data_IF_293895209990
#
_entry.id   IF_293895209990
#
_cell.length_a   1.000
_cell.length_b   1.000
_cell.length_c   1.000
_cell.angle_alpha   90.00
_cell.angle_beta   90.00
_cell.angle_gamma   90.00
#
_symmetry.space_group_name_H-M   'P 1'
#
loop_
_entity.id
_entity.type
_entity.pdbx_description
1 polymer ?
#
# COMPACT_ATOMS: atom_id res chain seq x y z
N UNK A 1 12.63 -6.41 -18.47
CA UNK A 1 12.37 -7.50 -17.87
C UNK A 1 11.91 -7.99 -17.32
N UNK A 2 10.12 -8.20 -16.84
CA UNK A 2 9.56 -8.48 -15.62
C UNK A 2 9.30 -9.95 -15.18
N UNK A 3 10.37 -10.50 -14.03
CA UNK A 3 10.12 -11.57 -13.66
C UNK A 3 8.96 -11.76 -13.08
N UNK A 4 7.92 -12.74 -13.87
CA UNK A 4 6.79 -13.29 -13.12
C UNK A 4 6.80 -13.61 -11.86
N UNK A 5 6.07 -13.43 -10.54
CA UNK A 5 5.82 -13.67 -9.47
C UNK A 5 5.29 -15.00 -9.08
N UNK A 6 5.46 -15.58 -9.27
CA UNK A 6 4.73 -17.51 -9.21
C UNK A 6 3.51 -16.91 -8.43
N UNK A 7 2.44 -17.31 -9.01
CA UNK A 7 1.13 -17.26 -8.02
C UNK A 7 1.44 -18.41 -7.14
N UNK A 8 2.08 -17.84 -5.74
CA UNK A 8 1.50 -18.92 -4.63
C UNK A 8 -0.02 -19.10 -4.63
N UNK A 9 -0.38 -20.28 -4.79
CA UNK A 9 -1.91 -20.66 -5.26
C UNK A 9 -2.48 -20.46 -3.71
N UNK A 10 -3.51 -19.99 -3.87
CA UNK A 10 -4.63 -19.93 -2.73
C UNK A 10 -5.13 -18.51 -2.23
N UNK A 11 -4.21 -17.17 -2.36
CA UNK A 11 -4.79 -15.86 -1.78
C UNK A 11 -4.13 -14.80 -2.77
N UNK A 12 -4.90 -13.92 -2.80
CA UNK A 12 -4.87 -12.85 -3.76
C UNK A 12 -3.69 -11.59 -3.23
N UNK A 13 -2.44 -12.44 -3.53
CA UNK A 13 -1.34 -11.42 -3.49
C UNK A 13 -1.14 -10.67 -4.97
N UNK A 14 -1.23 -9.35 -4.68
CA UNK A 14 -0.82 -8.56 -5.79
C UNK A 14 0.77 -7.56 -5.69
N UNK A 15 1.58 -8.42 -6.04
CA UNK A 15 2.89 -7.72 -6.11
C UNK A 15 3.25 -6.74 -7.28
N UNK A 16 3.03 -5.26 -7.26
CA UNK A 16 3.52 -4.17 -8.05
C UNK A 16 5.05 -4.09 -8.12
N UNK A 17 5.51 -4.17 -9.32
CA UNK A 17 6.98 -3.81 -9.75
C UNK A 17 6.96 -2.67 -9.90
N UNK A 18 7.58 -1.10 -10.15
CA UNK A 18 7.52 -0.18 -10.88
C UNK A 18 9.08 -0.36 -11.42
N UNK A 19 9.29 0.23 -12.61
CA UNK A 19 10.17 0.84 -13.29
C UNK A 19 11.61 1.17 -12.59
N UNK A 20 11.03 1.92 -11.57
CA UNK A 20 12.19 2.40 -10.81
C UNK A 20 12.70 1.29 -9.47
N UNK A 21 12.71 0.37 -9.54
CA UNK A 21 12.84 -1.04 -8.53
C UNK A 21 12.16 -1.26 -7.36
N UNK A 22 10.79 -0.07 -6.71
CA UNK A 22 10.44 -0.54 -5.67
C UNK A 22 9.30 -1.21 -5.74
N UNK A 23 9.16 -2.36 -4.23
CA UNK A 23 8.07 -3.17 -4.70
C UNK A 23 7.58 -3.25 -3.63
N UNK A 24 5.88 -3.31 -4.05
CA UNK A 24 4.90 -3.19 -3.41
C UNK A 24 4.49 -4.40 -3.13
N UNK A 25 4.62 -4.90 -1.59
CA UNK A 25 3.43 -5.98 -1.42
C UNK A 25 2.13 -5.82 -0.66
N UNK A 26 0.97 -6.17 -1.38
CA UNK A 26 -0.16 -5.80 -0.60
C UNK A 26 -0.75 -7.22 0.05
N UNK A 27 -1.51 -7.11 1.19
CA UNK A 27 -1.58 -8.23 2.74
C UNK A 27 -2.79 -8.14 3.18
N UNK A 28 -4.06 -8.72 3.37
CA UNK A 28 -4.88 -8.85 4.50
C UNK A 28 -3.69 -8.75 5.80
N UNK A 29 -4.62 -7.98 6.38
CA UNK A 29 -4.19 -7.78 8.16
C UNK A 29 -3.97 -9.30 8.94
N UNK A 30 -4.14 -10.31 8.46
CA UNK A 30 -4.08 -11.15 9.49
C UNK A 30 -2.76 -12.26 9.25
N UNK A 31 -2.79 -13.56 10.07
CA UNK A 31 -1.62 -14.32 11.04
C UNK A 31 -1.36 -14.97 9.03
N UNK A 32 -2.38 -15.14 8.17
CA UNK A 32 -1.21 -15.80 6.97
C UNK A 32 -0.99 -15.10 6.16
N UNK A 33 -1.62 -13.70 6.48
CA UNK A 33 -1.33 -12.66 5.47
C UNK A 33 0.45 -12.34 5.85
N UNK A 34 0.37 -12.23 7.31
CA UNK A 34 2.18 -12.17 7.87
C UNK A 34 2.79 -12.88 6.99
N UNK A 35 2.29 -14.12 7.68
CA UNK A 35 3.13 -15.32 7.30
C UNK A 35 3.58 -15.45 5.40
N UNK A 36 2.84 -14.71 4.67
CA UNK A 36 2.82 -15.03 2.81
C UNK A 36 3.95 -14.10 2.79
N UNK A 37 3.36 -12.76 3.44
CA UNK A 37 4.23 -11.44 3.06
C UNK A 37 5.91 -12.01 3.32
N UNK A 38 6.16 -13.07 4.40
CA UNK A 38 7.39 -13.14 4.64
C UNK A 38 7.96 -13.89 3.84
N UNK A 39 7.31 -14.92 3.35
CA UNK A 39 7.97 -15.68 2.30
C UNK A 39 8.25 -15.17 1.00
N UNK A 40 7.07 -14.18 0.72
CA UNK A 40 7.74 -13.15 -0.42
C UNK A 40 8.80 -12.39 -0.20
N UNK A 41 9.29 -11.47 0.82
CA UNK A 41 10.20 -10.82 1.62
C UNK A 41 11.90 -11.92 1.23
N UNK A 42 11.49 -12.68 1.93
CA UNK A 42 12.65 -13.88 1.58
C UNK A 42 13.00 -14.09 0.44
N UNK A 43 12.08 -14.16 -0.30
CA UNK A 43 12.33 -14.36 -2.01
C UNK A 43 13.17 -13.23 -2.93
N UNK A 44 11.99 -12.04 -2.48
CA UNK A 44 12.94 -10.68 -2.61
C UNK A 44 14.22 -10.61 -2.03
N UNK A 45 14.61 -10.73 -1.18
CA UNK A 45 15.69 -10.82 -0.53
C UNK A 45 16.82 -11.19 -1.44
N UNK A 46 16.70 -12.33 -1.97
CA UNK A 46 17.85 -13.21 -2.51
C UNK A 46 17.57 -13.00 -3.79
N UNK A 47 16.38 -12.54 -4.34
CA UNK A 47 16.85 -12.38 -6.15
C UNK A 47 16.71 -11.22 -6.57
N UNK A 48 16.52 -10.20 -5.61
CA UNK A 48 17.03 -8.45 -5.57
C UNK A 48 17.17 -7.99 -4.33
N UNK A 49 18.33 -8.01 -4.31
CA UNK A 49 19.55 -7.97 -2.77
C UNK A 49 19.98 -6.27 -3.11
N UNK A 50 19.75 -5.93 -4.16
CA UNK A 50 20.03 -4.19 -4.29
C UNK A 50 19.28 -3.53 -4.42
N UNK A 51 17.53 -3.84 -4.34
CA UNK A 51 16.59 -2.93 -4.72
C UNK A 51 16.45 -2.64 -3.10
N UNK A 52 14.86 -1.23 -3.89
CA UNK A 52 15.07 -0.61 -2.53
C UNK A 52 13.90 -1.17 -1.56
N UNK A 53 13.89 -1.30 -0.50
CA UNK A 53 12.85 -1.47 0.87
C UNK A 53 11.72 -1.28 0.46
N UNK A 54 11.47 -2.71 0.12
CA UNK A 54 9.92 -2.90 -0.08
C UNK A 54 8.59 -2.65 1.02
N UNK A 55 7.53 -1.52 0.40
CA UNK A 55 6.65 -1.25 1.25
C UNK A 55 5.50 -2.60 1.15
N UNK A 56 4.77 -2.56 2.31
CA UNK A 56 3.93 -3.89 2.67
C UNK A 56 2.54 -2.54 3.01
N UNK A 57 1.83 -2.91 2.18
CA UNK A 57 0.55 -2.68 2.29
C UNK A 57 -0.43 -3.43 2.77
N UNK A 58 -1.08 -3.71 4.43
CA UNK A 58 -1.92 -3.91 4.88
C UNK A 58 -3.28 -3.32 4.36
N UNK A 59 -4.21 -4.26 3.47
CA UNK A 59 -5.40 -3.79 2.94
C UNK A 59 -6.78 -4.74 3.71
N UNK A 60 -7.88 -3.96 3.43
CA UNK A 60 -8.98 -4.24 4.64
C UNK A 60 -9.48 -4.07 5.91
N UNK A 61 -8.25 -3.05 6.48
CA UNK A 61 -7.86 -3.18 7.95
C UNK A 61 -9.18 -2.47 8.37
N UNK A 62 -9.65 -3.17 9.51
CA UNK A 62 -11.03 -3.06 10.02
C UNK A 62 -12.59 -3.62 9.85
N UNK A 63 -12.00 -4.86 8.61
CA UNK A 63 -13.04 -5.90 8.21
C UNK A 63 -13.43 -7.13 9.53
N UNK A 64 -12.05 -7.53 9.88
CA UNK A 64 -11.91 -8.54 10.67
C UNK A 64 -12.14 -8.18 12.33
N UNK A 65 -12.06 -7.31 12.91
CA UNK A 65 -11.70 -6.14 14.02
C UNK A 65 -11.24 -7.72 15.65
N UNK A 66 -11.54 -8.75 15.13
CA UNK A 66 -11.01 -9.44 16.20
C UNK A 66 -10.06 -10.29 15.94
N UNK A 67 -9.69 -10.62 14.69
CA UNK A 67 -8.47 -11.40 14.30
C UNK A 67 -7.49 -10.87 13.33
N UNK A 68 -7.57 -9.08 13.69
CA UNK A 68 -6.60 -8.34 12.58
C UNK A 68 -5.21 -8.55 13.59
N UNK A 69 -4.23 -8.45 12.66
CA UNK A 69 -3.08 -7.90 13.35
C UNK A 69 -2.57 -6.30 13.03
N UNK A 70 -1.83 -5.85 14.06
CA UNK A 70 -1.64 -4.47 14.27
C UNK A 70 -0.91 -4.31 12.79
N UNK A 71 -0.55 -2.77 11.94
CA UNK A 71 0.45 -2.66 11.64
C UNK A 71 1.94 -2.73 12.22
N UNK A 72 2.10 -2.57 13.82
CA UNK A 72 3.31 -2.53 14.53
C UNK A 72 3.13 -3.83 14.19
N UNK A 73 2.81 -4.74 14.20
CA UNK A 73 2.74 -6.77 14.86
C UNK A 73 3.19 -7.00 13.20
N UNK A 74 2.53 -6.24 12.67
CA UNK A 74 3.18 -6.77 11.15
C UNK A 74 4.68 -6.24 10.40
N UNK A 75 5.09 -5.13 11.43
CA UNK A 75 6.50 -4.50 11.07
C UNK A 75 7.51 -4.80 12.13
N UNK A 76 7.26 -5.37 12.79
CA UNK A 76 8.09 -6.20 13.77
C UNK A 76 8.39 -7.88 13.40
N UNK A 77 7.18 -8.44 13.10
CA UNK A 77 7.09 -9.94 12.69
C UNK A 77 7.62 -10.10 11.31
N UNK A 78 7.76 -8.90 10.31
CA UNK A 78 8.80 -9.19 9.26
C UNK A 78 10.06 -8.36 8.84
N UNK A 79 10.11 -7.50 10.18
CA UNK A 79 11.31 -6.83 9.84
C UNK A 79 11.99 -5.92 8.87
N UNK A 80 10.37 -5.00 8.43
CA UNK A 80 10.60 -3.85 7.65
C UNK A 80 10.43 -2.58 8.50
N UNK A 81 10.26 -1.46 7.64
CA UNK A 81 10.42 -0.08 8.44
C UNK A 81 8.93 0.22 7.45
N UNK A 82 8.85 0.44 6.73
CA UNK A 82 7.50 0.89 5.97
C UNK A 82 6.36 -0.47 5.69
N UNK A 83 5.08 0.25 6.83
CA UNK A 83 3.78 -0.52 6.59
C UNK A 83 3.21 -0.13 6.68
N UNK A 84 2.06 0.01 5.67
CA UNK A 84 1.20 1.32 5.59
C UNK A 84 -0.42 -0.01 5.54
N UNK A 85 -1.03 0.88 5.84
CA UNK A 85 -2.72 0.38 6.21
C UNK A 85 -3.70 1.29 5.49
N UNK A 86 -4.39 0.39 4.53
CA UNK A 86 -5.58 0.70 3.80
C UNK A 86 -6.63 0.41 4.76
N UNK A 87 -8.16 1.37 4.97
CA UNK A 87 -8.90 0.90 5.74
C UNK A 87 -10.16 -0.11 4.86
N UNK A 88 -10.85 -0.98 5.12
CA UNK A 88 -12.18 -1.38 4.95
C UNK A 88 -13.01 -0.57 4.72
N UNK A 89 -13.76 -0.06 3.88
CA UNK A 89 -14.40 0.78 3.40
C UNK A 89 -15.56 0.56 2.27
N UNK A 90 -16.05 -0.50 2.09
CA UNK A 90 -17.01 -0.92 0.95
C UNK A 90 -17.91 -0.05 0.65
N UNK A 91 -18.80 0.97 1.35
CA UNK A 91 -19.53 1.70 1.16
C UNK A 91 -18.90 2.76 0.41
N UNK A 92 -17.30 3.55 0.42
CA UNK A 92 -17.39 4.32 -0.45
C UNK A 92 -17.40 3.58 -2.05
N UNK A 93 -16.60 2.42 -2.45
CA UNK A 93 -16.42 1.65 -3.29
C UNK A 93 -17.58 2.00 -4.19
N UNK A 94 -18.16 1.18 -3.39
CA UNK A 94 -19.57 0.98 -4.10
C UNK A 94 -20.66 2.54 -4.50
N UNK A 95 -20.44 3.52 -3.57
CA UNK A 95 -20.89 4.81 -4.09
C UNK A 95 -20.05 4.93 -5.56
N UNK A 96 -18.71 5.07 -5.09
CA UNK A 96 -18.38 5.14 -6.48
C UNK A 96 -18.32 4.55 -7.69
N UNK A 97 -18.44 2.86 -7.51
CA UNK A 97 -18.59 1.75 -8.88
C UNK A 97 -20.24 2.42 -9.25
N UNK A 98 -21.27 2.82 -8.67
CA UNK A 98 -22.78 3.07 -8.79
C UNK A 98 -22.61 4.19 -9.38
N UNK A 99 -22.02 4.79 -9.22
CA UNK A 99 -21.98 6.83 -9.81
C UNK A 99 -21.16 6.98 -11.34
N UNK A 100 -20.48 6.24 -11.23
CA UNK A 100 -19.52 5.94 -12.32
C UNK A 100 -18.33 7.25 -11.74
N UNK A 101 -18.02 7.68 -11.03
CA UNK A 101 -16.69 8.48 -10.53
C UNK A 101 -15.95 8.24 -9.71
N UNK A 102 -14.72 8.69 -9.57
CA UNK A 102 -13.47 8.18 -9.35
C UNK A 102 -13.67 8.33 -7.59
N UNK A 103 -12.89 7.20 -6.89
CA UNK A 103 -13.17 7.64 -5.14
C UNK A 103 -12.54 8.75 -4.78
N UNK A 104 -12.04 9.65 -5.38
CA UNK A 104 -11.36 10.91 -4.98
C UNK A 104 -12.43 11.72 -5.34
N UNK A 105 -13.72 11.86 -6.18
CA UNK A 105 -14.64 12.40 -6.51
C UNK A 105 -15.72 12.14 -5.91
N UNK A 106 -16.13 10.96 -4.60
CA UNK A 106 -17.07 10.68 -3.97
C UNK A 106 -17.19 11.54 -2.53
N UNK A 107 -18.29 11.78 -2.33
CA UNK A 107 -18.51 12.40 -0.84
C UNK A 107 -17.41 11.38 0.51
N UNK A 108 -17.60 10.62 0.06
CA UNK A 108 -17.29 9.54 0.87
C UNK A 108 -15.89 8.63 0.92
N UNK A 109 -14.88 8.89 0.10
CA UNK A 109 -13.84 8.95 -0.62
C UNK A 109 -12.48 9.59 0.21
N UNK A 110 -13.40 10.39 0.55
CA UNK A 110 -11.91 11.47 1.47
C UNK A 110 -10.94 10.82 2.21
N UNK A 111 -11.27 9.69 3.21
CA UNK A 111 -10.58 8.95 3.88
C UNK A 111 -9.77 8.32 3.87
N UNK A 112 -10.02 7.11 2.55
CA UNK A 112 -10.03 6.04 1.73
C UNK A 112 -8.86 6.73 0.65
N UNK A 113 -9.10 7.88 0.25
CA UNK A 113 -7.76 8.75 -0.77
C UNK A 113 -6.82 9.29 0.31
N UNK A 114 -6.95 9.22 1.94
CA UNK A 114 -5.77 9.54 2.02
C UNK A 114 -4.73 8.61 2.51
N UNK A 115 -5.65 7.19 2.77
CA UNK A 115 -4.82 5.81 2.43
C UNK A 115 -4.04 5.55 1.88
N UNK A 116 -4.47 5.88 0.65
CA UNK A 116 -3.68 6.07 -0.69
C UNK A 116 -2.68 6.77 -0.98
N UNK A 117 -3.04 8.19 -0.89
CA UNK A 117 -1.57 9.25 -1.13
C UNK A 117 -0.56 8.42 0.23
N UNK A 118 -0.60 8.12 1.32
CA UNK A 118 -0.05 7.56 2.36
C UNK A 118 0.72 6.16 1.34
N UNK A 119 0.14 5.52 1.04
CA UNK A 119 0.86 4.45 0.01
C UNK A 119 2.02 4.77 -1.08
N UNK A 120 1.28 5.48 -1.62
CA UNK A 120 2.34 6.66 -2.82
C UNK A 120 3.39 7.32 -1.76
N UNK A 121 3.12 8.42 -1.06
CA UNK A 121 4.01 8.94 -0.22
C UNK A 121 5.08 7.73 0.48
N UNK A 122 4.70 6.72 0.87
CA UNK A 122 5.81 5.45 1.43
C UNK A 122 6.49 4.91 0.29
N UNK A 123 6.00 4.75 -0.77
CA UNK A 123 6.53 4.02 -2.07
C UNK A 123 7.39 4.79 -3.06
N UNK A 124 6.93 5.79 -3.46
CA UNK A 124 7.50 6.67 -4.13
C UNK A 124 8.48 8.05 -4.12
N UNK A 125 8.08 8.74 -3.10
CA UNK A 125 8.62 9.47 -2.52
C UNK A 125 10.50 8.44 -1.82
N UNK A 126 11.74 8.85 -1.85
CA UNK A 126 13.08 8.43 -1.80
C UNK A 126 12.77 9.45 0.03
N UNK A 127 13.09 7.83 1.28
CA UNK A 127 13.31 8.65 1.83
C UNK A 127 14.78 9.62 2.05
N UNK A 128 14.51 10.99 2.52
CA UNK A 128 15.80 11.65 2.90
C UNK A 128 15.86 11.40 4.12
N UNK A 129 17.32 10.46 3.97
CA UNK A 129 17.51 10.01 5.30
C UNK A 129 18.24 11.62 6.58
N UNK A 130 17.41 11.88 7.16
CA UNK A 130 18.26 12.44 8.45
C UNK A 130 18.01 14.54 7.69
N UNK A 131 17.42 15.12 7.52
CA UNK A 131 16.92 16.53 7.09
C UNK A 131 15.73 16.76 8.17
N UNK A 132 15.56 17.58 9.00
CA UNK A 132 14.70 18.47 9.14
C UNK A 132 13.14 18.21 8.09
N UNK A 133 11.98 17.61 8.34
CA UNK A 133 10.60 17.89 7.95
C UNK A 133 10.51 19.46 8.04
N UNK A 134 10.43 20.44 7.09
CA UNK A 134 9.31 21.12 6.62
C UNK A 134 8.45 21.01 6.05
N UNK A 135 6.93 20.44 6.73
CA UNK A 135 6.04 20.71 6.17
C UNK A 135 5.72 21.83 4.41
N UNK A 136 6.14 20.92 3.95
CA UNK A 136 5.62 21.51 2.73
C UNK A 136 3.93 21.29 2.29
N UNK A 137 3.27 22.32 3.08
CA UNK A 137 1.48 21.92 2.52
C UNK A 137 1.75 22.41 1.04
N UNK A 138 0.76 21.71 -0.12
CA UNK A 138 -0.14 22.41 -0.66
C UNK A 138 0.72 21.97 -2.26
N UNK A 139 1.70 21.18 -2.17
CA UNK A 139 2.00 20.82 -3.91
C UNK A 139 1.92 19.54 -4.76
N UNK A 140 0.34 18.99 -4.61
CA UNK A 140 -0.35 18.10 -5.27
C UNK A 140 -2.17 18.62 -5.55
N UNK A 141 -1.93 19.95 -5.44
CA UNK A 141 -3.19 20.57 -5.58
C UNK A 141 -3.72 20.89 -6.97
N UNK A 142 -2.67 21.56 -7.48
CA UNK A 142 -3.17 21.97 -9.38
C UNK A 142 -2.94 20.78 -10.29
N UNK A 143 -2.99 19.56 -9.61
CA UNK A 143 -2.51 18.34 -11.17
C UNK A 143 -4.21 17.88 -10.98
N UNK A 144 -4.88 17.77 -9.89
CA UNK A 144 -6.03 17.32 -10.22
C UNK A 144 -7.53 17.81 -10.75
N UNK A 145 -7.24 19.60 -10.06
CA UNK A 145 -8.14 20.63 -11.06
C UNK A 145 -8.44 20.50 -12.32
N UNK A 146 -7.39 19.62 -13.14
CA UNK A 146 -7.74 19.42 -14.68
C UNK A 146 -8.54 18.23 -15.44
N UNK A 147 -9.09 17.51 -14.38
CA UNK A 147 -9.83 16.23 -15.18
C UNK A 147 -11.17 16.49 -15.09
N UNK A 148 -11.51 17.72 -14.19
CA UNK A 148 -13.21 17.90 -14.71
C UNK A 148 -13.73 19.14 -14.89
N UNK A 149 -13.60 18.42 -16.45
CA UNK A 149 -14.58 19.44 -17.02
C UNK A 149 -15.04 17.84 -18.72
#
# INVERSE_FOLDING_TARGET
ESVPVPPVSGFPFVGIVNPDGAVVVVAPPDLLGLKNTKHILSHLKRTRAHDAECTVVLNKVGMSRSHELSATEFRTGLGVNKVVSIRFDPAAFMEAINTGHVLAASGKGKSLCADLDAVVTETLLPQRNGAGVRKSGGLLRPLFRRWSR
#
